data_IF_671612501235
#
_entry.id   IF_671612501235
#
_cell.length_a   1.000
_cell.length_b   1.000
_cell.length_c   1.000
_cell.angle_alpha   90.00
_cell.angle_beta   90.00
_cell.angle_gamma   90.00
#
_symmetry.space_group_name_H-M   'P 1'
#
loop_
_entity.id
_entity.type
_entity.pdbx_description
1 polymer ?
#
# COMPACT_ATOMS: atom_id res chain seq x y z
N UNK A 1 7.51 12.56 -4.48
CA UNK A 1 5.91 12.13 -5.05
C UNK A 1 5.90 10.71 -3.49
N UNK A 2 4.38 10.61 -3.34
CA UNK A 2 4.33 9.58 -1.72
C UNK A 2 3.15 8.95 -2.72
N UNK A 3 3.53 7.60 -2.28
CA UNK A 3 2.35 6.40 -2.75
C UNK A 3 1.89 5.76 -1.60
N UNK A 4 0.78 5.44 -0.87
CA UNK A 4 0.49 4.16 -0.32
C UNK A 4 0.06 2.81 -0.80
N UNK A 5 0.67 1.47 -0.22
CA UNK A 5 0.57 0.87 -0.92
C UNK A 5 -0.44 -0.11 -0.34
N UNK A 6 -1.49 -0.82 -0.68
CA UNK A 6 -2.36 -1.45 -0.12
C UNK A 6 -2.83 -2.99 -0.43
N UNK A 7 -2.93 -3.77 -0.27
CA UNK A 7 -3.40 -5.01 -0.68
C UNK A 7 -4.20 -5.91 0.14
N UNK A 8 -5.07 -6.68 -0.69
CA UNK A 8 -6.35 -7.36 -0.39
C UNK A 8 -5.35 -9.19 0.90
N UNK A 9 -6.65 -8.88 1.52
CA UNK A 9 -5.82 -9.97 3.11
C UNK A 9 -5.56 -11.57 2.42
N UNK A 10 -6.53 -11.90 1.28
CA UNK A 10 -6.48 -13.18 1.17
C UNK A 10 -5.43 -13.23 -0.07
N UNK A 11 -4.59 -11.86 -0.17
CA UNK A 11 -3.24 -12.35 -1.62
C UNK A 11 -2.50 -12.43 -0.26
N UNK A 12 -1.73 -13.24 -0.50
CA UNK A 12 -0.84 -14.36 0.54
C UNK A 12 1.20 -14.39 -0.13
N UNK A 13 1.00 -13.80 -1.52
CA UNK A 13 2.40 -13.75 -1.91
C UNK A 13 2.01 -12.12 -2.84
N UNK A 14 3.53 -11.63 -2.73
CA UNK A 14 3.51 -9.87 -3.86
C UNK A 14 3.20 -10.45 -5.28
N UNK A 15 2.49 -9.92 -6.27
CA UNK A 15 2.18 -10.64 -7.60
C UNK A 15 3.72 -10.02 -8.18
N UNK A 16 3.86 -10.93 -9.34
CA UNK A 16 5.49 -10.53 -9.97
C UNK A 16 4.90 -8.67 -10.64
N UNK A 17 3.72 -8.64 -11.02
CA UNK A 17 3.26 -6.59 -11.94
C UNK A 17 3.88 -6.05 -10.44
N UNK A 18 3.52 -5.93 -9.08
CA UNK A 18 3.62 -5.56 -8.03
C UNK A 18 4.93 -5.10 -7.88
N UNK A 19 5.89 -6.40 -7.71
CA UNK A 19 7.33 -6.11 -7.71
C UNK A 19 8.16 -5.92 -8.64
N UNK A 20 7.60 -5.78 -9.80
CA UNK A 20 8.36 -5.14 -11.09
C UNK A 20 7.88 -3.17 -10.92
N UNK A 21 6.38 -3.30 -10.80
CA UNK A 21 6.09 -1.86 -10.21
C UNK A 21 7.19 -1.28 -9.08
N UNK A 22 7.24 -1.82 -8.23
CA UNK A 22 8.23 -1.55 -7.06
C UNK A 22 9.86 -1.21 -6.93
N UNK A 23 10.08 -2.43 -8.11
CA UNK A 23 11.25 -2.27 -8.82
C UNK A 23 11.63 -0.67 -9.26
N UNK A 24 10.84 -0.38 -10.25
CA UNK A 24 11.01 0.57 -10.92
C UNK A 24 10.52 1.91 -10.15
N UNK A 25 9.68 1.70 -9.22
CA UNK A 25 9.74 2.91 -8.55
C UNK A 25 10.84 3.48 -7.68
N UNK A 26 11.73 2.22 -6.70
CA UNK A 26 13.03 2.00 -6.21
C UNK A 26 13.89 3.33 -6.91
N UNK A 27 14.05 2.97 -8.45
CA UNK A 27 14.77 3.74 -9.21
C UNK A 27 14.18 5.22 -9.16
N UNK A 28 13.25 5.83 -8.51
CA UNK A 28 12.66 7.09 -8.48
C UNK A 28 13.07 7.75 -6.99
N UNK A 29 12.78 9.24 -7.01
CA UNK A 29 13.01 9.64 -6.32
C UNK A 29 11.55 10.38 -5.38
N UNK A 30 10.71 8.92 -4.66
CA UNK A 30 9.48 8.18 -4.73
C UNK A 30 9.51 8.02 -3.16
N UNK A 31 8.53 8.16 -2.84
CA UNK A 31 8.34 7.38 -1.08
C UNK A 31 7.45 6.72 -1.26
N UNK A 32 7.49 5.40 -0.78
CA UNK A 32 6.76 4.50 -0.40
C UNK A 32 6.46 4.29 1.06
N UNK A 33 4.92 4.70 0.96
CA UNK A 33 4.35 4.73 2.24
C UNK A 33 3.32 3.17 3.15
N UNK A 34 3.84 2.86 3.92
CA UNK A 34 3.35 1.59 4.22
C UNK A 34 2.68 1.39 5.88
N UNK A 35 1.51 0.78 6.07
CA UNK A 35 0.60 0.42 6.89
C UNK A 35 1.27 -0.72 7.93
N UNK A 36 2.38 -0.96 8.85
CA UNK A 36 3.21 -1.62 9.35
C UNK A 36 1.90 -2.12 10.43
N UNK A 37 1.01 -2.11 10.30
CA UNK A 37 -0.39 -3.39 11.26
C UNK A 37 -0.27 -4.39 10.82
N UNK A 38 -0.40 -3.73 9.16
CA UNK A 38 -0.99 -5.12 8.22
C UNK A 38 0.19 -6.18 7.73
N UNK A 39 -0.64 -7.30 7.48
CA UNK A 39 0.32 -8.95 7.32
C UNK A 39 0.63 -8.54 5.49
N UNK A 40 0.27 -7.89 4.98
CA UNK A 40 0.40 -7.20 3.69
C UNK A 40 1.54 -6.92 3.45
N UNK A 41 1.88 -5.79 4.60
CA UNK A 41 2.71 -4.40 4.21
C UNK A 41 3.90 -4.76 5.17
N UNK A 42 3.48 -6.22 5.88
CA UNK A 42 5.20 -6.95 6.06
C UNK A 42 5.85 -7.31 4.93
N UNK A 43 5.15 -8.43 3.47
CA UNK A 43 5.66 -8.83 2.70
C UNK A 43 6.74 -7.43 1.58
N UNK A 44 5.86 -6.33 1.72
CA UNK A 44 5.90 -5.03 1.12
C UNK A 44 7.55 -4.59 2.07
N UNK A 45 7.60 -4.66 2.87
CA UNK A 45 8.95 -4.14 3.89
C UNK A 45 10.23 -4.83 3.42
N UNK A 46 10.00 -6.72 3.27
CA UNK A 46 10.63 -7.64 2.77
C UNK A 46 11.49 -7.14 1.32
N UNK A 47 10.34 -6.91 0.70
CA UNK A 47 10.63 -6.56 -1.01
C UNK A 47 11.56 -5.21 -0.88
N UNK A 48 11.02 -4.05 -0.40
CA UNK A 48 11.33 -2.71 -0.16
C UNK A 48 12.86 -2.96 0.70
N UNK A 49 13.01 -3.66 1.29
CA UNK A 49 14.27 -4.00 2.27
C UNK A 49 15.84 -4.49 1.09
N UNK A 50 15.21 -5.57 0.44
CA UNK A 50 16.24 -6.54 -1.06
C UNK A 50 15.95 -5.14 -1.92
N UNK A 51 15.30 -4.52 -2.21
CA UNK A 51 15.73 -3.11 -3.40
C UNK A 51 16.19 -2.07 -3.22
N UNK A 52 16.61 -2.13 -1.32
CA UNK A 52 17.43 -1.73 -0.97
C UNK A 52 16.84 0.27 -1.12
N UNK A 53 15.78 0.26 -1.13
CA UNK A 53 14.57 1.53 -1.48
C UNK A 53 14.91 2.17 0.09
N UNK A 54 15.41 3.85 -0.16
CA UNK A 54 15.92 4.73 0.79
C UNK A 54 15.00 4.96 1.35
N UNK A 55 13.62 5.52 1.15
CA UNK A 55 12.58 6.78 0.87
C UNK A 55 11.37 5.66 1.18
N UNK A 56 11.70 5.27 2.74
CA UNK A 56 10.18 4.18 3.08
C UNK A 56 9.78 4.97 4.44
N UNK A 57 8.22 5.22 4.31
CA UNK A 57 7.66 6.02 5.84
C UNK A 57 6.57 4.60 6.39
N UNK A 58 6.84 4.75 7.45
CA UNK A 58 6.05 3.26 8.25
C UNK A 58 4.96 3.41 9.08
N UNK A 59 3.81 3.57 8.97
CA UNK A 59 2.67 4.24 9.53
C UNK A 59 2.39 2.71 10.72
N UNK A 60 2.59 3.08 12.31
CA UNK A 60 1.92 1.93 12.81
C UNK A 60 1.68 2.24 14.47
N UNK A 61 0.97 1.73 15.16
CA UNK A 61 0.26 1.79 16.47
C UNK A 61 1.37 0.92 17.35
N UNK A 62 1.64 2.22 18.53
CA UNK A 62 2.46 2.20 19.56
C UNK A 62 2.24 0.34 20.49
N UNK A 63 1.24 -0.12 20.18
CA UNK A 63 0.42 -1.38 20.99
C UNK A 63 1.01 -2.64 19.65
N UNK A 64 1.07 -2.54 18.68
CA UNK A 64 1.58 -3.48 17.63
C UNK A 64 2.70 -3.46 17.71
N UNK A 65 3.79 -3.05 18.82
CA UNK A 65 5.29 -3.08 19.17
C UNK A 65 5.06 -4.64 19.50
N UNK A 66 5.04 -5.39 18.89
CA UNK A 66 5.38 -7.31 19.18
C UNK A 66 6.38 -6.99 17.91
N UNK A 67 7.63 -7.07 18.28
CA UNK A 67 8.90 -7.03 18.02
C UNK A 67 8.99 -7.77 15.81
N UNK A 68 7.74 -9.04 16.25
CA UNK A 68 7.34 -9.70 14.90
C UNK A 68 6.72 -9.47 13.57
N UNK A 69 5.95 -8.29 13.95
CA UNK A 69 5.53 -7.38 12.86
C UNK A 69 6.42 -6.39 12.19
N UNK A 70 7.67 -6.05 12.23
CA UNK A 70 8.31 -5.15 12.06
C UNK A 70 9.53 -5.96 11.48
N UNK A 71 9.05 -6.49 10.07
CA UNK A 71 9.99 -7.50 9.61
C UNK A 71 11.40 -6.91 9.08
N UNK A 72 12.42 -7.69 9.43
CA UNK A 72 13.93 -7.22 9.05
C UNK A 72 14.58 -5.02 9.08
N UNK A 73 13.78 -4.44 9.37
CA UNK A 73 14.87 -3.47 9.55
C UNK A 73 15.05 -3.33 10.89
N UNK A 74 14.80 -3.75 11.69
CA UNK A 74 15.30 -3.98 13.40
C UNK A 74 16.57 -4.77 13.65
N UNK A 75 16.84 -5.71 12.68
CA UNK A 75 17.60 -6.69 13.29
C UNK A 75 19.12 -6.82 12.53
N UNK A 76 19.24 -5.91 11.47
CA UNK A 76 20.13 -5.94 10.46
C UNK A 76 21.40 -4.91 10.54
N UNK A 77 20.98 -4.01 11.07
CA UNK A 77 21.76 -2.54 11.27
C UNK A 77 22.21 -2.61 12.20
N UNK A 78 23.23 -2.37 12.54
CA UNK A 78 24.68 -2.24 13.14
C UNK A 78 25.85 -1.83 12.03
N UNK A 79 25.67 -1.46 10.99
CA UNK A 79 26.97 -0.70 10.11
C UNK A 79 26.37 -0.05 9.58
N UNK A 80 27.14 1.23 10.21
CA UNK A 80 26.72 3.02 10.32
C UNK A 80 26.84 3.51 8.82
N UNK A 81 26.81 3.10 7.71
CA UNK A 81 27.67 3.37 6.69
C UNK A 81 26.36 3.40 5.25
N UNK A 82 25.38 3.11 5.58
CA UNK A 82 23.85 3.32 4.54
C UNK A 82 22.97 4.19 5.30
N UNK A 83 23.07 5.59 4.83
CA UNK A 83 22.00 6.54 5.07
C UNK A 83 20.70 5.85 4.48
N UNK A 84 19.71 5.04 5.23
CA UNK A 84 17.86 5.18 4.94
C UNK A 84 17.82 6.20 5.00
N UNK A 85 16.97 7.09 5.35
CA UNK A 85 16.14 8.09 6.09
C UNK A 85 14.70 7.56 6.41
N UNK A 86 14.29 6.99 7.19
CA UNK A 86 13.33 6.13 7.55
C UNK A 86 12.78 7.54 8.73
N UNK A 87 11.47 7.63 8.02
CA UNK A 87 10.81 8.62 8.65
C UNK A 87 9.51 7.70 9.66
N UNK A 88 9.22 7.94 10.81
CA UNK A 88 8.32 6.54 11.57
C UNK A 88 7.43 7.55 12.25
N UNK A 89 6.42 7.74 12.25
CA UNK A 89 5.03 8.44 13.12
C UNK A 89 4.28 7.14 13.69
N UNK A 90 4.19 7.36 14.93
CA UNK A 90 3.64 6.47 15.92
C UNK A 90 2.47 7.22 16.37
N UNK A 91 1.57 6.30 16.65
CA UNK A 91 -0.43 6.46 16.53
C UNK A 91 -1.07 6.12 17.27
N UNK A 92 -1.43 6.45 18.22
CA UNK A 92 -2.63 5.99 19.86
C UNK A 92 -3.84 5.64 19.01
N UNK A 93 -4.00 4.17 19.57
CA UNK A 93 -5.27 3.33 19.78
C UNK A 93 -6.22 3.16 18.64
N UNK A 94 -6.29 3.32 17.46
CA UNK A 94 -6.85 2.82 16.16
C UNK A 94 -6.06 2.13 15.12
N UNK A 95 -6.40 1.23 14.23
CA UNK A 95 -5.80 0.61 13.28
C UNK A 95 -6.69 1.51 12.24
N UNK A 96 -7.40 2.15 12.33
CA UNK A 96 -8.49 2.51 11.47
C UNK A 96 -7.65 3.98 10.83
N UNK A 97 -7.82 4.48 12.12
CA UNK A 97 -6.91 5.85 12.21
C UNK A 97 -5.30 5.94 11.93
N UNK A 98 -4.53 4.68 12.30
CA UNK A 98 -3.17 4.67 11.13
C UNK A 98 -3.59 4.71 9.97
N UNK A 99 -4.51 3.90 9.28
CA UNK A 99 -4.80 3.59 7.94
C UNK A 99 -5.59 5.22 7.49
N UNK A 100 -5.95 5.90 7.81
CA UNK A 100 -6.46 7.42 7.50
C UNK A 100 -5.45 8.05 7.13
N UNK A 101 -4.68 8.47 8.66
CA UNK A 101 -3.42 9.33 8.51
C UNK A 101 -2.17 8.75 7.34
N UNK A 102 -1.79 7.58 7.27
CA UNK A 102 -1.04 7.14 6.06
C UNK A 102 -1.79 7.17 4.55
N UNK A 103 -2.89 7.11 4.24
CA UNK A 103 -4.09 7.67 3.06
C UNK A 103 -3.65 9.25 2.66
N UNK A 104 -4.27 9.63 4.13
CA UNK A 104 -4.03 11.20 4.37
C UNK A 104 -2.66 11.84 3.69
N UNK A 105 -1.47 11.33 3.91
CA UNK A 105 -0.18 11.80 3.75
C UNK A 105 0.22 11.39 2.16
N UNK A 106 -0.46 10.44 1.70
CA UNK A 106 0.09 9.77 0.28
C UNK A 106 -0.42 10.95 -0.53
N UNK A 107 0.21 10.96 -1.87
CA UNK A 107 -0.28 11.73 -3.11
C UNK A 107 -0.92 10.74 -4.06
N UNK A 108 -0.63 9.27 -4.10
CA UNK A 108 -1.29 8.11 -4.47
C UNK A 108 -1.31 7.08 -4.28
N UNK A 109 -2.31 6.00 -4.74
CA UNK A 109 -1.88 4.96 -4.16
C UNK A 109 -1.78 3.15 -4.78
N UNK A 110 -1.01 2.72 -4.35
CA UNK A 110 -0.80 1.36 -5.37
C UNK A 110 -1.94 0.33 -4.59
N UNK A 111 -3.05 0.26 -5.16
CA UNK A 111 -3.97 -0.73 -4.68
C UNK A 111 -3.83 -2.14 -5.19
N UNK A 112 -3.35 -2.86 -4.60
CA UNK A 112 -3.93 -4.62 -5.35
C UNK A 112 -4.72 -5.56 -4.52
N UNK A 113 -5.86 -5.61 -6.09
CA UNK A 113 -7.02 -6.15 -4.94
C UNK A 113 -7.16 -7.60 -5.53
N UNK A 114 -8.28 -8.48 -5.09
CA UNK A 114 -7.62 -9.72 -5.42
C UNK A 114 -9.06 -9.93 -6.01
N UNK A 115 -10.01 -8.84 -6.89
CA UNK A 115 -10.90 -9.21 -7.81
C UNK A 115 -12.03 -9.50 -7.47
N UNK A 116 -12.82 -9.72 -6.06
CA UNK A 116 -13.21 -9.97 -5.68
C UNK A 116 -14.12 -9.18 -4.26
N UNK A 117 -13.07 -8.95 -2.96
CA UNK A 117 -13.34 -8.72 -2.10
C UNK A 117 -13.95 -6.80 -2.16
N UNK A 118 -14.83 -6.71 -1.46
CA UNK A 118 -15.24 -5.20 -1.29
C UNK A 118 -14.68 -4.53 0.06
N UNK A 119 -13.35 -4.61 0.29
CA UNK A 119 -12.79 -4.29 2.04
C UNK A 119 -12.28 -3.44 1.32
N UNK A 120 -11.92 -2.58 0.72
CA UNK A 120 -11.78 -1.29 0.07
C UNK A 120 -12.03 -0.29 -0.77
N UNK A 121 -13.62 -0.49 -0.93
CA UNK A 121 -14.66 0.12 -1.48
C UNK A 121 -14.65 1.53 -0.66
N UNK A 122 -14.53 2.09 -0.21
CA UNK A 122 -15.27 3.14 1.26
C UNK A 122 -13.61 3.73 0.69
N UNK A 123 -12.49 3.00 1.32
CA UNK A 123 -10.74 3.34 0.65
C UNK A 123 -10.53 4.05 -0.44
N UNK A 124 -11.60 4.06 -1.37
CA UNK A 124 -10.86 4.17 -3.12
C UNK A 124 -12.29 4.99 -3.09
N UNK A 125 -13.35 5.27 -2.58
CA UNK A 125 -14.22 6.18 -2.75
C UNK A 125 -13.62 7.57 -1.94
N UNK A 126 -13.29 7.49 -0.41
CA UNK A 126 -12.48 8.66 0.55
C UNK A 126 -11.37 9.39 -0.38
N UNK A 127 -10.43 8.05 -0.78
CA UNK A 127 -9.05 8.70 -1.81
C UNK A 127 -9.37 9.76 -2.52
N UNK A 128 -10.53 9.52 -3.64
CA UNK A 128 -10.82 9.85 -5.06
C UNK A 128 -11.94 11.05 -4.68
N UNK A 129 -12.55 11.61 -3.61
CA UNK A 129 -12.95 12.80 -3.37
C UNK A 129 -11.76 13.52 -2.85
N UNK A 130 -10.93 12.76 -2.45
CA UNK A 130 -9.19 13.74 -1.93
C UNK A 130 -8.62 14.52 -3.18
N UNK A 131 -9.57 14.15 -4.30
CA UNK A 131 -8.86 14.62 -5.94
C UNK A 131 -7.40 13.57 -6.17
N UNK A 132 -7.11 12.46 -5.22
CA UNK A 132 -6.27 11.57 -5.82
C UNK A 132 -5.92 10.62 -6.33
N UNK A 133 -4.91 9.90 -6.95
CA UNK A 133 -4.80 9.19 -7.37
C UNK A 133 -4.56 7.72 -7.29
N UNK A 134 -5.45 6.58 -7.85
CA UNK A 134 -5.25 5.13 -7.33
C UNK A 134 -4.90 4.60 -8.88
N UNK A 135 -4.00 3.59 -8.66
CA UNK A 135 -3.20 2.31 -9.41
C UNK A 135 -3.49 1.18 -8.70
N UNK A 136 -4.52 0.30 -9.80
CA UNK A 136 -5.13 -0.73 -9.55
C UNK A 136 -4.67 -1.98 -9.70
N UNK A 137 -4.17 -3.05 -8.99
CA UNK A 137 -4.07 -4.43 -9.96
C UNK A 137 -4.84 -5.41 -9.41
N UNK A 138 -5.47 -6.17 -10.31
CA UNK A 138 -6.69 -6.40 -10.47
C UNK A 138 -5.86 -7.88 -10.14
N UNK A 139 -5.13 -8.99 -9.23
CA UNK A 139 -4.26 -10.09 -8.79
C UNK A 139 -4.82 -11.60 -9.90
N UNK A 140 -6.29 -11.20 -10.10
CA UNK A 140 -7.09 -12.36 -10.91
C UNK A 140 -7.02 -12.61 -12.33
N UNK A 141 -7.04 -11.07 -12.90
CA UNK A 141 -6.70 -11.05 -14.30
C UNK A 141 -5.27 -10.38 -14.60
N UNK A 142 -4.76 -9.78 -13.54
CA UNK A 142 -3.17 -9.57 -13.57
C UNK A 142 -3.25 -8.50 -14.62
N UNK A 143 -4.17 -7.36 -14.37
CA UNK A 143 -4.44 -6.22 -15.13
C UNK A 143 -4.00 -5.09 -14.44
N UNK A 144 -3.64 -4.13 -14.66
CA UNK A 144 -3.38 -2.69 -14.02
C UNK A 144 -4.51 -1.68 -15.00
N UNK A 145 -4.87 -1.06 -13.71
CA UNK A 145 -5.96 0.24 -14.08
C UNK A 145 -5.16 1.62 -13.48
N UNK A 146 -5.40 2.53 -14.21
CA UNK A 146 -5.57 3.71 -13.62
C UNK A 146 -7.20 4.45 -13.23
N UNK A 147 -7.44 4.52 -12.19
CA UNK A 147 -8.56 5.01 -11.72
C UNK A 147 -8.01 6.64 -10.93
N UNK A 148 -8.78 7.40 -11.69
CA UNK A 148 -8.85 8.57 -11.99
C UNK A 148 -10.24 9.58 -11.22
N UNK A 149 -11.06 8.74 -11.20
CA UNK A 149 -12.17 9.18 -10.51
C UNK A 149 -13.45 7.72 -10.02
N UNK A 150 -14.73 8.14 -9.57
CA UNK A 150 -15.51 7.29 -9.18
C UNK A 150 -15.80 6.24 -10.42
N UNK A 151 -16.29 6.92 -11.58
CA UNK A 151 -16.70 6.31 -12.37
C UNK A 151 -15.54 5.65 -12.94
N UNK A 152 -14.44 5.28 -12.95
CA UNK A 152 -13.45 4.83 -13.29
C UNK A 152 -13.51 3.82 -12.33
N UNK A 153 -13.43 3.99 -10.83
CA UNK A 153 -13.48 2.95 -10.04
C UNK A 153 -14.42 1.71 -10.35
N UNK A 154 -16.14 2.31 -10.58
CA UNK A 154 -17.20 1.38 -10.76
C UNK A 154 -17.12 0.89 -12.09
N UNK A 155 -16.25 0.91 -12.46
CA UNK A 155 -16.07 0.28 -14.29
C UNK A 155 -14.79 -0.88 -13.95
N UNK A 156 -13.55 -0.48 -13.29
CA UNK A 156 -12.84 -1.28 -12.61
C UNK A 156 -13.09 -2.12 -11.96
N UNK A 157 -13.76 -2.46 -10.86
CA UNK A 157 -14.16 -2.88 -9.52
C UNK A 157 -15.59 -4.15 -9.95
N UNK A 158 -16.29 -3.53 -10.72
CA UNK A 158 -17.49 -4.13 -11.50
C UNK A 158 -17.60 -4.33 -13.03
N UNK A 159 -16.51 -5.31 -13.20
CA UNK A 159 -16.60 -5.61 -14.92
C UNK A 159 -18.11 -6.25 -15.44
N UNK A 160 -19.23 -6.59 -15.02
CA UNK A 160 -20.53 -6.53 -14.93
C UNK A 160 -21.03 -5.55 -14.65
N UNK A 161 -21.44 -4.16 -15.22
CA UNK A 161 -22.24 -3.58 -14.58
C UNK A 161 -23.82 -3.92 -14.74
N UNK A 162 -23.91 -4.58 -16.12
CA UNK A 162 -25.57 -5.24 -16.21
C UNK A 162 -26.12 -5.91 -14.97
N UNK A 163 -25.58 -6.13 -13.64
CA UNK A 163 -26.14 -6.49 -12.48
C UNK A 163 -26.74 -5.85 -11.73
N UNK A 164 -26.86 -4.41 -11.44
CA UNK A 164 -27.28 -3.52 -10.81
C UNK A 164 -28.76 -3.05 -11.69
N UNK A 165 -29.84 -3.32 -11.31
CA UNK A 165 -31.19 -3.38 -11.53
C UNK A 165 -31.40 -2.25 -9.82
N UNK A 166 -31.87 -0.77 -10.40
CA UNK A 166 -32.07 0.37 -9.73
C UNK A 166 -34.02 -0.68 -9.60
#
# INVERSE_FOLDING_TARGET
>A
MDIAILMSESITTVPLPAYHYLKGTAEQDTRIILNGTDKASLKFQEILYDLRMENVKIYTSCLCFDSKNLGLWEENVLDESIYMQEEREYYDFDPIEVQDKMLNDAESMFLIWDGESNEFMDVIADFLEKGKKIMLLNDKVRKLTYIMSISDALHALCPHPDRFFF
#
